data_IF_112740215804
#
_entry.id   IF_112740215804
#
_cell.length_a   1.000
_cell.length_b   1.000
_cell.length_c   1.000
_cell.angle_alpha   90.00
_cell.angle_beta   90.00
_cell.angle_gamma   90.00
#
_symmetry.space_group_name_H-M   'P 1'
#
loop_
_entity.id
_entity.type
_entity.pdbx_description
1 polymer ?
#
# COMPACT_ATOMS: atom_id res chain seq x y z
N UNK A 1 13.36 -12.49 2.69
CA UNK A 1 13.59 -12.52 4.30
C UNK A 1 14.62 -13.32 4.51
N UNK A 2 15.55 -12.87 4.76
CA UNK A 2 16.87 -13.93 5.32
C UNK A 2 16.69 -13.99 7.00
N UNK A 3 16.83 -15.10 7.51
CA UNK A 3 16.29 -15.42 8.81
C UNK A 3 17.54 -15.94 9.85
N UNK A 4 17.55 -16.65 10.94
CA UNK A 4 18.35 -17.45 11.76
C UNK A 4 18.01 -18.56 11.71
N UNK A 5 18.75 -19.47 12.14
CA UNK A 5 18.68 -21.24 12.01
C UNK A 5 17.98 -21.22 13.56
N UNK A 6 18.07 -19.96 14.85
CA UNK A 6 17.69 -20.44 15.81
C UNK A 6 16.55 -19.59 16.17
N UNK A 7 16.63 -19.25 17.53
CA UNK A 7 15.49 -17.86 17.81
C UNK A 7 16.17 -16.28 17.62
N UNK A 8 14.94 -15.55 16.54
CA UNK A 8 15.11 -14.54 15.93
C UNK A 8 13.98 -13.78 16.27
N UNK A 9 13.85 -13.08 17.61
CA UNK A 9 12.55 -12.29 18.05
C UNK A 9 12.11 -10.98 16.93
N UNK A 10 13.40 -10.04 16.24
CA UNK A 10 12.92 -9.66 15.48
C UNK A 10 12.70 -9.78 13.96
N UNK A 11 12.60 -11.36 13.54
CA UNK A 11 12.09 -11.91 12.79
C UNK A 11 10.94 -12.49 12.98
N UNK A 12 10.50 -12.84 14.62
CA UNK A 12 9.24 -12.79 15.21
C UNK A 12 8.27 -11.94 14.86
N UNK A 13 8.92 -10.66 15.26
CA UNK A 13 8.40 -9.26 15.42
C UNK A 13 7.82 -8.88 14.00
N UNK A 14 8.74 -8.92 13.06
CA UNK A 14 8.58 -8.67 11.87
C UNK A 14 7.31 -9.61 10.93
N UNK A 15 7.08 -10.89 11.23
CA UNK A 15 6.03 -11.65 11.06
C UNK A 15 5.13 -11.08 11.97
N UNK A 16 4.68 -11.11 12.85
CA UNK A 16 3.53 -10.46 13.09
C UNK A 16 3.01 -8.98 13.01
N UNK A 17 3.98 -8.20 12.63
CA UNK A 17 3.53 -6.34 12.31
C UNK A 17 3.52 -6.37 10.86
N UNK A 18 4.05 -7.29 10.07
CA UNK A 18 3.89 -6.74 8.38
C UNK A 18 3.29 -7.81 7.92
N UNK A 19 3.93 -9.02 8.02
CA UNK A 19 3.84 -10.17 7.37
C UNK A 19 2.33 -11.10 7.48
N UNK A 20 2.03 -11.01 8.50
CA UNK A 20 0.54 -11.38 8.56
C UNK A 20 -0.39 -10.66 8.02
N UNK A 21 -0.35 -9.29 7.80
CA UNK A 21 -0.99 -8.31 7.31
C UNK A 21 -1.11 -7.62 6.07
N UNK A 22 0.07 -8.46 5.38
CA UNK A 22 0.57 -8.56 4.14
C UNK A 22 -0.03 -9.63 3.00
N UNK A 23 -0.92 -9.17 2.42
CA UNK A 23 -1.60 -9.61 1.17
C UNK A 23 -1.18 -8.81 -0.49
N UNK A 24 -0.18 -7.91 -0.44
CA UNK A 24 0.31 -7.31 -1.85
C UNK A 24 0.50 -9.04 -2.79
N UNK A 25 1.29 -8.50 -3.90
CA UNK A 25 1.56 -9.20 -5.56
C UNK A 25 2.99 -9.46 -5.11
N UNK A 26 3.79 -9.00 -4.65
CA UNK A 26 5.45 -9.01 -4.51
C UNK A 26 5.13 -10.53 -3.47
N UNK A 27 5.74 -11.54 -4.07
CA UNK A 27 5.97 -12.80 -2.78
C UNK A 27 6.97 -12.61 -1.84
N UNK A 28 6.47 -12.74 -0.31
CA UNK A 28 7.46 -12.43 0.64
C UNK A 28 8.12 -14.10 0.99
N UNK A 29 9.31 -14.05 0.73
CA UNK A 29 10.07 -15.50 0.64
C UNK A 29 10.77 -15.74 1.80
N UNK A 30 11.03 -16.23 2.52
CA UNK A 30 11.81 -17.01 3.85
C UNK A 30 12.86 -17.63 3.77
N UNK A 31 14.33 -17.36 4.18
CA UNK A 31 15.14 -18.46 3.68
C UNK A 31 16.46 -18.27 4.80
N UNK A 32 16.88 -18.59 5.20
CA UNK A 32 17.82 -19.07 5.88
C UNK A 32 19.56 -18.46 4.75
N UNK A 33 20.13 -18.05 5.59
CA UNK A 33 21.80 -17.43 4.86
C UNK A 33 22.44 -18.84 4.36
N UNK A 34 22.19 -19.88 4.41
CA UNK A 34 22.59 -20.87 3.53
C UNK A 34 22.09 -21.45 2.35
N UNK A 35 21.04 -20.56 2.17
CA UNK A 35 19.70 -21.05 1.20
C UNK A 35 19.47 -20.44 0.00
N UNK A 36 21.14 -19.42 -0.06
CA UNK A 36 21.01 -18.33 -1.20
C UNK A 36 21.66 -18.54 -2.22
N UNK A 37 21.79 -19.93 -2.57
CA UNK A 37 22.60 -20.70 -4.11
C UNK A 37 21.84 -19.80 -4.76
N UNK A 38 22.24 -19.84 -5.77
CA UNK A 38 21.58 -19.06 -7.26
C UNK A 38 21.14 -17.40 -7.60
N UNK A 39 20.99 -16.46 -6.14
CA UNK A 39 20.83 -15.20 -6.05
C UNK A 39 22.43 -14.49 -5.91
N UNK A 40 22.17 -13.38 -6.66
CA UNK A 40 22.94 -12.49 -6.41
C UNK A 40 22.94 -11.75 -5.70
N UNK A 41 23.29 -11.96 -4.40
CA UNK A 41 23.20 -10.70 -3.36
C UNK A 41 24.32 -10.24 -2.55
N UNK A 42 24.32 -9.12 -2.41
CA UNK A 42 25.78 -7.90 -2.00
C UNK A 42 25.50 -7.87 -0.53
N UNK A 43 24.24 -7.83 -0.25
CA UNK A 43 24.23 -7.55 1.47
C UNK A 43 24.86 -8.13 2.35
N UNK A 44 25.63 -7.55 3.52
CA UNK A 44 25.85 -8.60 4.60
C UNK A 44 24.19 -9.94 4.79
N UNK A 45 24.98 -11.47 5.04
CA UNK A 45 23.45 -11.55 5.57
C UNK A 45 24.04 -12.30 7.09
N UNK A 46 24.94 -11.83 7.70
CA UNK A 46 25.10 -12.34 9.13
C UNK A 46 24.02 -11.52 10.51
N UNK A 47 23.17 -10.83 9.89
CA UNK A 47 22.31 -9.82 10.83
C UNK A 47 20.79 -10.46 10.48
N UNK A 48 19.93 -10.71 11.43
CA UNK A 48 18.50 -11.07 11.22
C UNK A 48 17.76 -10.63 11.64
N UNK A 49 17.01 -10.62 11.40
CA UNK A 49 16.56 -10.36 9.89
C UNK A 49 17.16 -9.74 8.86
N UNK A 50 17.54 -10.06 7.77
CA UNK A 50 17.89 -8.81 6.79
C UNK A 50 16.92 -9.09 5.90
N UNK A 51 16.36 -7.96 5.35
CA UNK A 51 15.11 -8.06 4.04
C UNK A 51 15.51 -7.54 2.70
N UNK A 52 15.67 -8.35 1.52
CA UNK A 52 16.17 -7.92 0.51
C UNK A 52 14.85 -8.01 -0.38
N UNK A 53 15.08 -7.08 -1.28
CA UNK A 53 14.30 -6.98 -2.68
C UNK A 53 15.12 -7.44 -3.68
N UNK A 54 14.82 -8.27 -4.97
CA UNK A 54 15.15 -8.77 -5.49
C UNK A 54 14.18 -8.90 -6.62
N UNK A 55 15.28 -8.64 -7.78
CA UNK A 55 14.70 -8.17 -9.30
C UNK A 55 15.27 -9.80 -9.85
N UNK A 56 14.67 -10.42 -10.66
CA UNK A 56 15.14 -11.45 -11.56
C UNK A 56 16.27 -12.49 -10.72
N UNK A 57 15.81 -12.85 -9.04
CA UNK A 57 17.39 -13.25 -8.72
C UNK A 57 18.29 -12.31 -8.16
N UNK A 58 18.59 -11.25 -8.54
CA UNK A 58 19.04 -10.36 -8.16
C UNK A 58 18.92 -8.77 -7.17
N UNK A 59 19.78 -9.14 -6.38
CA UNK A 59 19.61 -7.68 -5.51
C UNK A 59 19.83 -6.65 -5.72
N UNK A 60 18.65 -5.61 -5.51
CA UNK A 60 18.01 -4.10 -6.39
C UNK A 60 19.01 -3.60 -5.06
N UNK A 61 18.96 -3.71 -3.43
CA UNK A 61 18.99 -3.37 -2.32
C UNK A 61 18.26 -4.13 -1.19
N UNK A 62 18.84 -4.00 0.01
CA UNK A 62 18.55 -4.88 1.18
C UNK A 62 18.52 -3.51 2.55
N UNK A 63 17.88 -3.99 3.72
CA UNK A 63 18.44 -3.74 5.25
C UNK A 63 18.25 -4.72 5.92
N UNK A 64 19.36 -4.29 6.76
CA UNK A 64 20.08 -5.26 7.72
C UNK A 64 18.58 -4.76 9.60
N UNK A 65 18.52 -5.78 9.69
CA UNK A 65 17.46 -5.65 11.04
C UNK A 65 15.94 -5.47 10.62
N UNK A 66 15.31 -5.06 12.09
CA UNK A 66 14.01 -5.36 11.45
C UNK A 66 13.27 -3.72 11.22
N UNK A 67 12.25 -4.00 9.93
CA UNK A 67 11.67 -3.02 9.70
C UNK A 67 10.52 -2.96 10.03
N UNK A 68 10.15 -1.95 10.88
CA UNK A 68 8.58 -1.74 10.65
C UNK A 68 7.79 -1.18 10.14
N UNK A 69 6.21 -1.21 10.25
CA UNK A 69 5.32 -1.28 8.85
C UNK A 69 5.82 -0.38 8.08
N UNK A 70 5.83 0.69 8.85
CA UNK A 70 5.66 1.97 7.64
C UNK A 70 7.42 2.08 6.79
N UNK A 71 8.24 1.59 7.47
CA UNK A 71 9.61 1.65 6.55
C UNK A 71 9.32 0.40 6.15
N UNK A 72 9.13 -0.64 6.27
CA UNK A 72 8.73 -1.89 5.28
C UNK A 72 7.55 -1.40 3.74
N UNK A 73 6.91 -0.68 3.88
CA UNK A 73 5.98 -0.39 2.82
C UNK A 73 6.53 0.85 1.87
N UNK A 74 7.58 1.66 2.43
CA UNK A 74 7.97 2.94 2.22
C UNK A 74 9.11 1.83 1.15
N UNK A 75 9.75 1.43 1.67
CA UNK A 75 11.01 0.84 1.00
C UNK A 75 9.85 -0.43 -0.35
N UNK A 76 8.85 -1.12 0.10
CA UNK A 76 8.52 -1.33 -0.79
C UNK A 76 7.96 -1.27 -1.81
N UNK A 77 7.41 0.33 -1.51
CA UNK A 77 6.67 1.48 -2.33
C UNK A 77 8.04 1.92 -3.49
N UNK A 78 8.98 1.76 -3.12
CA UNK A 78 10.11 3.05 -3.73
C UNK A 78 10.42 1.27 -4.88
N UNK A 79 10.32 0.10 -4.03
CA UNK A 79 10.92 -1.44 -5.20
C UNK A 79 9.73 -0.89 -6.40
N UNK A 80 8.64 -1.58 -5.81
CA UNK A 80 7.63 -1.54 -6.67
C UNK A 80 7.07 -0.36 -8.24
N UNK A 81 7.35 1.00 -7.19
CA UNK A 81 6.96 2.16 -7.90
C UNK A 81 7.79 2.86 -8.27
N UNK A 82 8.89 2.55 -8.20
CA UNK A 82 10.41 3.44 -8.62
C UNK A 82 9.76 5.21 -8.34
N UNK A 83 10.16 6.21 -9.16
CA UNK A 83 9.76 7.47 -9.61
C UNK A 83 8.42 7.75 -9.84
N UNK A 84 7.54 7.35 -9.64
CA UNK A 84 6.23 7.21 -10.39
C UNK A 84 5.26 8.27 -9.47
N UNK A 85 4.35 8.60 -10.46
CA UNK A 85 3.58 9.32 -10.15
C UNK A 85 2.52 8.92 -8.58
N UNK A 86 2.47 7.21 -8.59
CA UNK A 86 1.75 6.20 -7.44
C UNK A 86 2.88 6.40 -6.59
N UNK A 87 4.14 6.88 -6.44
CA UNK A 87 4.91 6.87 -5.68
C UNK A 87 4.86 8.62 -4.84
N UNK A 88 4.83 9.26 -5.00
CA UNK A 88 4.54 10.60 -5.64
C UNK A 88 3.28 10.79 -4.33
N UNK A 89 2.28 10.48 -4.99
CA UNK A 89 1.15 10.39 -4.13
C UNK A 89 1.36 9.54 -2.74
N UNK A 90 1.07 8.14 -2.73
CA UNK A 90 1.49 7.38 -1.45
C UNK A 90 2.59 8.00 -0.48
N UNK A 91 3.93 8.48 -0.65
CA UNK A 91 4.83 8.83 0.27
C UNK A 91 4.85 10.03 0.47
N UNK A 92 4.74 11.19 -0.67
CA UNK A 92 4.83 12.93 -0.39
C UNK A 92 3.99 13.50 -0.75
N UNK A 93 2.44 13.12 -0.21
CA UNK A 93 1.21 13.78 -0.57
C UNK A 93 1.05 14.41 -1.31
N UNK A 94 1.39 13.49 -2.67
CA UNK A 94 0.70 14.09 -3.94
C UNK A 94 -0.40 13.65 -4.72
N UNK A 95 -0.75 14.56 -5.46
CA UNK A 95 -2.45 14.11 -5.69
C UNK A 95 -2.56 13.91 -7.11
N UNK A 96 -3.25 13.35 -7.52
CA UNK A 96 -3.42 12.31 -9.07
C UNK A 96 -4.20 13.95 -9.98
N UNK A 97 -3.57 13.39 -10.88
CA UNK A 97 -4.06 14.63 -12.06
C UNK A 97 -5.84 14.60 -11.63
N UNK A 98 -6.47 15.17 -12.21
CA UNK A 98 -7.76 14.99 -12.42
C UNK A 98 -8.32 14.40 -13.76
N UNK A 99 -9.26 13.25 -13.91
CA UNK A 99 -9.53 11.70 -15.10
C UNK A 99 -8.06 11.42 -15.51
N UNK A 100 -7.35 11.38 -14.29
CA UNK A 100 -5.87 10.49 -15.10
C UNK A 100 -6.50 9.26 -15.09
N UNK A 101 -5.02 8.50 -16.12
CA UNK A 101 -5.61 7.23 -16.64
C UNK A 101 -6.11 5.68 -15.50
N UNK A 102 -6.08 6.11 -14.44
CA UNK A 102 -6.42 4.94 -13.55
C UNK A 102 -7.97 5.02 -13.71
N UNK A 103 -8.05 6.31 -12.87
CA UNK A 103 -9.27 6.89 -13.07
C UNK A 103 -10.31 6.44 -13.76
N UNK A 104 -9.46 6.42 -15.37
CA UNK A 104 -10.96 6.16 -16.28
C UNK A 104 -10.88 4.64 -16.59
N UNK A 105 -10.04 3.93 -15.99
CA UNK A 105 -10.30 2.59 -15.83
C UNK A 105 -10.96 2.06 -14.82
N UNK A 106 -10.82 2.98 -13.44
CA UNK A 106 -11.29 2.54 -12.70
C UNK A 106 -13.20 2.97 -12.24
N UNK A 107 -12.94 3.95 -13.04
CA UNK A 107 -14.76 4.59 -12.40
C UNK A 107 -15.86 4.19 -13.11
N UNK A 108 -15.48 2.60 -14.06
CA UNK A 108 -16.57 1.63 -14.61
C UNK A 108 -16.15 0.15 -14.42
N UNK A 109 -15.30 -0.01 -13.34
CA UNK A 109 -14.98 -1.31 -13.07
C UNK A 109 -16.34 -2.23 -12.72
N UNK A 110 -16.64 -3.33 -12.80
CA UNK A 110 -17.61 -3.94 -12.03
C UNK A 110 -17.53 -4.16 -10.87
N UNK A 111 -18.69 -5.26 -10.03
CA UNK A 111 -18.44 -4.45 -8.67
C UNK A 111 -17.37 -5.61 -7.88
N UNK A 112 -17.02 -5.16 -7.15
CA UNK A 112 -15.41 -5.45 -6.53
C UNK A 112 -15.20 -4.51 -5.37
N UNK A 113 -13.71 -4.62 -4.79
CA UNK A 113 -13.40 -4.18 -3.94
C UNK A 113 -12.00 -3.79 -4.40
N UNK A 114 -11.72 -2.01 -4.38
CA UNK A 114 -10.81 -1.34 -4.23
C UNK A 114 -9.48 -2.04 -3.00
N UNK A 115 -8.28 -1.98 -3.43
CA UNK A 115 -7.27 -2.93 -3.00
C UNK A 115 -6.10 -1.38 -2.73
N UNK A 116 -5.14 -1.31 -1.67
CA UNK A 116 -4.07 -1.24 -1.16
C UNK A 116 -3.26 -1.53 -2.38
N UNK A 117 -2.63 -0.65 -3.40
CA UNK A 117 -1.62 -0.44 -4.35
C UNK A 117 0.04 -1.80 -3.68
N UNK A 118 0.24 -1.59 -2.57
CA UNK A 118 1.67 -2.22 -1.65
C UNK A 118 1.02 -3.36 -0.83
N UNK A 119 0.08 -2.75 0.03
CA UNK A 119 -0.41 -4.29 0.94
C UNK A 119 -1.61 -5.42 0.58
N UNK A 120 -2.13 -4.95 -0.76
CA UNK A 120 -3.23 -5.77 -1.15
C UNK A 120 -4.37 -5.83 0.01
N UNK A 121 -4.52 -4.95 1.01
CA UNK A 121 -5.56 -5.07 1.81
C UNK A 121 -6.64 -4.42 1.29
N UNK A 122 -8.10 -4.76 1.34
CA UNK A 122 -9.48 -4.14 1.12
C UNK A 122 -9.23 -2.80 1.51
N UNK A 123 -9.67 -1.73 0.81
CA UNK A 123 -9.78 -0.46 1.38
C UNK A 123 -11.37 0.21 0.89
N UNK A 124 -11.96 -0.01 0.00
CA UNK A 124 -13.34 0.29 -0.38
C UNK A 124 -13.77 -0.56 -1.36
N UNK A 125 -15.15 -0.44 -1.52
CA UNK A 125 -16.41 -1.71 -1.91
C UNK A 125 -17.02 -0.34 -3.03
N UNK A 126 -17.11 -1.29 -4.14
CA UNK A 126 -17.86 -0.58 -5.09
C UNK A 126 -19.36 -0.15 -4.67
N UNK A 127 -20.17 -1.02 -4.04
CA UNK A 127 -21.21 -0.34 -3.17
C UNK A 127 -21.73 0.72 -3.16
N UNK A 128 -20.61 1.30 -1.85
CA UNK A 128 -19.91 2.99 -1.70
C UNK A 128 -20.26 3.68 -3.21
N UNK A 129 -19.42 3.45 -4.12
CA UNK A 129 -18.59 4.22 -4.84
C UNK A 129 -19.94 5.01 -5.60
N UNK A 130 -19.78 6.35 -6.09
CA UNK A 130 -20.64 7.35 -7.05
C UNK A 130 -19.52 8.26 -7.25
N UNK A 131 -20.69 8.89 -8.46
CA UNK A 131 -19.89 9.49 -9.61
C UNK A 131 -19.84 10.90 -8.77
N UNK A 132 -18.86 11.67 -8.11
CA UNK A 132 -18.89 13.19 -7.48
C UNK A 132 -18.54 14.13 -8.94
N UNK A 133 -18.59 13.39 -10.23
CA UNK A 133 -18.10 14.21 -11.18
C UNK A 133 -16.77 15.51 -11.28
N UNK A 134 -16.03 14.88 -10.09
CA UNK A 134 -14.58 15.81 -9.43
C UNK A 134 -13.35 15.59 -10.37
N UNK A 135 -13.31 14.02 -10.82
CA UNK A 135 -12.57 13.60 -11.69
C UNK A 135 -11.44 12.52 -10.85
N UNK A 136 -11.93 12.20 -9.36
CA UNK A 136 -11.34 11.06 -8.59
C UNK A 136 -12.45 10.01 -8.31
N UNK A 137 -11.96 9.40 -7.65
CA UNK A 137 -12.51 7.92 -7.42
C UNK A 137 -13.56 8.66 -5.84
N UNK A 138 -14.22 8.79 -5.94
CA UNK A 138 -15.65 9.17 -4.88
C UNK A 138 -16.23 7.60 -3.94
N UNK A 139 -16.51 7.76 -3.02
CA UNK A 139 -17.04 6.29 -1.85
C UNK A 139 -17.73 7.48 -0.36
N UNK A 140 -18.80 6.89 -0.56
CA UNK A 140 -19.21 7.29 1.14
C UNK A 140 -19.09 6.56 1.85
N UNK A 141 -18.49 5.65 2.18
CA UNK A 141 -17.51 4.87 3.07
C UNK A 141 -16.27 3.89 2.76
N UNK A 142 -15.68 4.09 3.15
CA UNK A 142 -14.54 3.19 3.42
C UNK A 142 -14.57 1.70 4.15
N UNK A 143 -14.06 0.50 4.02
CA UNK A 143 -14.31 -0.36 4.87
C UNK A 143 -13.92 -0.71 5.73
N UNK A 144 -14.64 -1.08 6.77
CA UNK A 144 -14.57 -0.83 8.39
C UNK A 144 -13.05 -1.24 8.84
N UNK A 145 -12.33 -0.05 9.26
CA UNK A 145 -10.59 -0.53 10.03
C UNK A 145 -9.91 -0.54 8.86
N UNK A 146 -10.35 -0.10 7.54
CA UNK A 146 -9.00 0.08 6.51
C UNK A 146 -8.42 1.35 6.52
N UNK A 147 -9.49 2.31 6.80
CA UNK A 147 -8.33 3.78 7.18
C UNK A 147 -8.23 3.99 8.14
N UNK A 148 -7.43 4.92 8.50
CA UNK A 148 -7.70 6.26 9.16
C UNK A 148 -7.23 7.47 8.86
N UNK A 149 -8.02 8.75 9.49
CA UNK A 149 -7.97 10.24 9.06
C UNK A 149 -6.94 10.37 9.99
N UNK A 150 -6.51 11.77 9.55
CA UNK A 150 -5.79 12.47 10.34
C UNK A 150 -5.58 14.57 9.88
N UNK A 151 -5.33 15.09 10.42
CA UNK A 151 -5.82 16.73 9.76
C UNK A 151 -4.41 16.77 8.90
N UNK A 152 -4.84 17.61 8.03
CA UNK A 152 -3.69 18.19 6.48
C UNK A 152 -4.23 19.61 6.79
N UNK A 153 -3.24 20.43 6.86
CA UNK A 153 -2.97 21.99 6.99
C UNK A 153 -2.01 22.47 5.71
N UNK A 154 -1.93 21.15 4.85
CA UNK A 154 -0.98 21.83 4.17
C UNK A 154 -1.42 22.96 2.69
N UNK A 155 -0.58 23.76 2.36
CA UNK A 155 -1.17 24.67 1.27
C UNK A 155 -2.07 25.49 1.79
N UNK A 156 -2.01 26.35 2.95
CA UNK A 156 -3.16 26.83 3.63
C UNK A 156 -4.22 26.25 3.71
N UNK A 157 -4.52 25.24 3.48
CA UNK A 157 -5.74 24.66 3.50
C UNK A 157 -6.43 23.77 4.86
N UNK A 158 -7.39 23.50 5.33
CA UNK A 158 -7.78 22.75 6.52
C UNK A 158 -8.76 21.44 5.67
N UNK A 159 -7.82 20.46 5.69
CA UNK A 159 -8.35 19.30 5.39
C UNK A 159 -8.35 17.73 6.12
N UNK A 160 -8.89 16.70 6.02
CA UNK A 160 -9.22 15.61 6.43
C UNK A 160 -8.18 14.95 5.89
N UNK A 161 -6.76 14.02 6.02
CA UNK A 161 -6.53 13.33 5.18
C UNK A 161 -6.87 12.12 5.46
N UNK A 162 -7.02 11.12 4.74
CA UNK A 162 -7.21 9.67 4.65
C UNK A 162 -6.14 8.83 4.15
N UNK A 163 -5.92 7.67 5.20
CA UNK A 163 -4.52 6.72 4.67
C UNK A 163 -5.12 5.17 4.94
N UNK A 164 -4.24 4.73 4.95
CA UNK A 164 -4.23 2.89 4.69
C UNK A 164 -3.72 2.88 6.25
N UNK A 165 -4.54 1.79 6.94
CA UNK A 165 -4.63 1.24 8.00
C UNK A 165 -3.20 0.38 7.74
N UNK A 166 -3.08 -0.31 7.28
CA UNK A 166 -2.02 -1.52 6.61
C UNK A 166 -0.76 -0.77 6.26
N UNK A 167 -0.44 -0.24 5.47
CA UNK A 167 0.86 0.57 4.44
C UNK A 167 1.19 2.03 5.00
N UNK A 168 -0.37 2.76 5.92
CA UNK A 168 0.53 4.00 6.09
C UNK A 168 0.25 4.74 4.73
N UNK A 169 0.26 4.35 3.09
CA UNK A 169 0.29 5.43 2.26
C UNK A 169 -0.96 6.55 2.35
N UNK A 170 -0.52 7.25 1.73
CA UNK A 170 -1.79 8.42 1.41
C UNK A 170 -2.47 8.14 0.64
N UNK A 171 -4.24 8.59 0.64
CA UNK A 171 -4.95 7.55 -0.02
C UNK A 171 -5.92 8.83 -0.86
N UNK A 172 -5.68 10.07 -0.29
CA UNK A 172 -6.66 11.05 -0.45
C UNK A 172 -7.15 11.77 1.05
N UNK A 173 -8.16 12.49 0.72
CA UNK A 173 -9.08 13.25 1.67
C UNK A 173 -10.67 12.81 1.79
N UNK A 174 -11.30 13.13 3.13
CA UNK A 174 -12.48 13.09 3.15
C UNK A 174 -13.35 14.69 3.53
N UNK A 175 -14.29 14.70 2.76
CA UNK A 175 -15.14 16.19 2.94
C UNK A 175 -16.45 15.40 3.33
N UNK A 176 -17.35 17.06 4.13
CA UNK A 176 -18.98 16.66 4.20
C UNK A 176 -19.85 17.03 3.30
N UNK A 177 -19.15 16.77 1.75
CA UNK A 177 -20.25 17.30 0.74
C UNK A 177 -20.42 16.18 -0.18
N UNK A 178 -20.77 14.68 0.23
CA UNK A 178 -21.25 13.49 -0.07
C UNK A 178 -22.64 13.49 -0.66
N UNK A 179 -23.52 12.66 -1.22
CA UNK A 179 -24.97 12.39 -1.50
C UNK A 179 -25.45 11.85 -0.06
N UNK A 180 -26.83 12.88 0.10
CA UNK A 180 -27.58 12.24 0.58
C UNK A 180 -27.32 12.14 2.30
N UNK A 181 -26.25 13.62 2.42
CA UNK A 181 -25.53 14.17 3.70
C UNK A 181 -24.34 12.89 4.59
N UNK A 182 -23.93 12.21 3.50
CA UNK A 182 -22.80 11.32 3.75
C UNK A 182 -21.74 11.76 3.27
N UNK A 183 -20.46 11.29 3.93
CA UNK A 183 -19.10 12.02 3.56
C UNK A 183 -18.83 11.32 2.19
N UNK A 184 -18.03 12.09 1.51
CA UNK A 184 -17.53 11.97 0.47
C UNK A 184 -15.94 11.64 0.67
N UNK A 185 -15.35 10.60 0.22
CA UNK A 185 -14.41 10.07 0.82
C UNK A 185 -13.19 10.34 -0.96
N UNK A 186 -12.71 11.11 -1.27
CA UNK A 186 -12.21 11.60 -2.76
C UNK A 186 -10.34 10.73 -2.56
N UNK A 187 -10.79 10.21 -3.77
CA UNK A 187 -9.64 8.68 -3.16
C UNK A 187 -8.58 9.07 -4.87
N UNK A 188 -7.81 8.99 -4.73
CA UNK A 188 -6.23 8.76 -5.65
C UNK A 188 -6.22 7.41 -6.41
N UNK A 189 -6.49 7.75 -7.66
CA UNK A 189 -6.80 6.05 -8.06
C UNK A 189 -5.34 5.50 -8.32
N UNK A 190 -4.01 6.04 -8.17
CA UNK A 190 -2.91 5.53 -8.53
C UNK A 190 -2.44 4.97 -7.47
N UNK A 191 -2.59 4.77 -6.49
CA UNK A 191 -2.48 3.70 -5.18
C UNK A 191 -3.09 2.70 -4.85
N UNK A 192 -4.22 2.10 -5.68
CA UNK A 192 -5.00 1.59 -5.43
C UNK A 192 -5.24 0.49 -6.46
N UNK A 193 -5.52 -0.24 -6.07
CA UNK A 193 -5.60 -1.68 -7.54
C UNK A 193 -7.08 -2.26 -7.26
N UNK A 194 -7.47 -3.04 -8.42
CA UNK A 194 -8.94 -3.56 -8.18
C UNK A 194 -9.33 -5.02 -8.45
N UNK A 195 -9.75 -5.65 -7.51
CA UNK A 195 -10.30 -6.92 -7.73
C UNK A 195 -11.93 -6.95 -7.83
N UNK A 196 -12.33 -7.93 -8.75
CA UNK A 196 -13.23 -8.65 -9.13
C UNK A 196 -14.29 -8.62 -8.04
N UNK A 197 -15.67 -9.01 -7.57
CA UNK A 197 -16.16 -9.28 -7.00
C UNK A 197 -16.09 -10.99 -6.68
N UNK A 198 -15.94 -11.80 -7.45
CA UNK A 198 -15.90 -13.28 -8.41
C UNK A 198 -14.54 -13.67 -8.01
N UNK A 199 -13.77 -12.77 -8.26
CA UNK A 199 -12.27 -13.42 -7.82
C UNK A 199 -11.89 -12.98 -6.15
N UNK A 200 -12.81 -13.29 -5.45
CA UNK A 200 -12.55 -12.46 -3.77
C UNK A 200 -13.54 -14.44 -2.75
N UNK A 201 -14.01 -14.99 -3.77
CA UNK A 201 -14.42 -16.09 -3.20
C UNK A 201 -13.47 -17.70 -2.87
#
# INVERSE_FOLDING_TARGET
>A
MIEAEGYCPYCDKFRADVVKNYYGNIPLVFRLASQLQGLAINSPTWATPTILFLENGKEAFGYQGYLNPKEFYEALGYFKLGDSEAYKVAFQQGTDARFCKEYEIFKNTPDGIFIDKLSGAPLFDTKDRFNSSTGWLSFTAPIKGSVYSKPDNSYGMRRTEIRSVTSDIHLGHVFPDGPNGMPRYCINATVLDFKPRDDLS
#
